data_IF_416493333965
#
_entry.id   IF_416493333965
#
_cell.length_a   1.000
_cell.length_b   1.000
_cell.length_c   1.000
_cell.angle_alpha   90.00
_cell.angle_beta   90.00
_cell.angle_gamma   90.00
#
_symmetry.space_group_name_H-M   'P 1'
#
loop_
_entity.id
_entity.type
_entity.pdbx_description
1 polymer ?
#
# COMPACT_ATOMS: atom_id res chain seq x y z
N UNK A 1 -6.82 -19.06 1.39
CA UNK A 1 -6.16 -17.86 2.00
C UNK A 1 -6.91 -16.48 1.20
N UNK A 2 -7.45 -15.47 2.19
CA UNK A 2 -7.80 -14.29 1.62
C UNK A 2 -7.33 -13.60 0.47
N UNK A 3 -7.39 -13.11 -0.33
CA UNK A 3 -6.45 -12.02 -1.46
C UNK A 3 -7.24 -10.78 -1.03
N UNK A 4 -6.56 -10.09 -2.14
CA UNK A 4 -6.81 -8.76 -2.20
C UNK A 4 -8.22 -8.14 -2.89
N UNK A 5 -8.33 -9.27 -3.92
CA UNK A 5 -9.49 -9.54 -4.75
C UNK A 5 -10.54 -9.72 -4.67
N UNK A 6 -10.43 -10.75 -3.19
CA UNK A 6 -12.08 -10.87 -2.31
C UNK A 6 -12.26 -9.68 -1.67
N UNK A 7 -10.92 -9.11 -0.91
CA UNK A 7 -11.44 -7.56 -0.32
C UNK A 7 -12.10 -6.66 -0.92
N UNK A 8 -11.28 -6.27 -2.42
CA UNK A 8 -12.03 -5.25 -3.04
C UNK A 8 -13.40 -5.27 -3.40
N UNK A 9 -14.29 -6.85 -3.66
CA UNK A 9 -15.42 -7.66 -4.20
C UNK A 9 -16.35 -8.34 -3.07
N UNK A 10 -16.00 -7.87 -1.66
CA UNK A 10 -16.57 -7.94 -0.87
C UNK A 10 -17.39 -6.60 -0.75
N UNK A 11 -18.80 -7.07 -0.79
CA UNK A 11 -19.89 -6.02 -0.49
C UNK A 11 -20.63 -5.83 1.05
N UNK A 12 -20.42 -6.33 2.15
CA UNK A 12 -20.54 -6.68 3.50
C UNK A 12 -20.45 -5.38 4.13
N UNK A 13 -18.82 -5.07 3.29
CA UNK A 13 -18.06 -3.91 4.12
C UNK A 13 -16.79 -3.16 3.18
N UNK A 14 -16.43 -1.82 3.95
CA UNK A 14 -15.46 -1.61 3.28
C UNK A 14 -14.19 -2.39 4.44
N UNK A 15 -12.95 -2.81 3.22
CA UNK A 15 -12.01 -3.28 3.89
C UNK A 15 -10.93 -2.06 4.00
N UNK A 16 -9.74 -2.59 5.11
CA UNK A 16 -8.67 -1.33 5.19
C UNK A 16 -7.12 -2.39 5.23
N UNK A 17 -6.38 -1.95 4.65
CA UNK A 17 -5.02 -2.29 4.73
C UNK A 17 -4.33 -1.32 5.13
N UNK A 18 -3.18 -1.62 6.06
CA UNK A 18 -2.68 -0.95 6.46
C UNK A 18 -0.89 -0.82 6.23
N UNK A 19 0.17 -0.01 6.24
CA UNK A 19 1.58 0.09 5.33
C UNK A 19 2.23 -0.16 6.43
N UNK A 20 2.94 -1.57 6.23
CA UNK A 20 3.97 -2.09 7.03
C UNK A 20 5.06 -2.30 5.74
N UNK A 21 6.07 -1.98 6.27
CA UNK A 21 7.67 -1.74 5.14
C UNK A 21 9.07 -3.06 5.97
N UNK A 22 8.17 -4.21 7.08
CA UNK A 22 8.77 -5.09 7.35
C UNK A 22 8.01 -6.04 7.91
N UNK A 23 8.38 -7.07 8.45
CA UNK A 23 7.55 -8.42 8.84
C UNK A 23 6.93 -8.07 10.43
N UNK A 24 7.89 -7.11 11.47
CA UNK A 24 7.61 -6.38 12.52
C UNK A 24 5.90 -6.08 12.69
N UNK A 25 5.80 -4.86 11.38
CA UNK A 25 5.08 -3.95 11.52
C UNK A 25 3.64 -4.88 10.76
N UNK A 26 4.08 -6.11 10.02
CA UNK A 26 3.32 -6.62 9.35
C UNK A 26 2.69 -7.46 10.02
N UNK A 27 3.54 -8.25 11.34
CA UNK A 27 2.95 -8.91 13.05
C UNK A 27 1.89 -7.57 13.21
N UNK A 28 2.13 -6.86 13.65
CA UNK A 28 1.63 -5.65 14.13
C UNK A 28 0.46 -5.57 13.65
N UNK A 29 0.33 -5.24 12.28
CA UNK A 29 -1.08 -4.72 11.83
C UNK A 29 -2.25 -6.09 11.61
N UNK A 30 -1.83 -7.42 11.34
CA UNK A 30 -2.55 -8.20 11.75
C UNK A 30 -3.32 -8.90 13.14
N UNK A 31 -2.33 -8.61 14.45
CA UNK A 31 -2.71 -8.58 15.94
C UNK A 31 -3.70 -7.07 15.72
N UNK A 32 -3.67 -5.79 15.31
CA UNK A 32 -4.68 -5.41 15.43
C UNK A 32 -5.42 -5.99 14.66
N UNK A 33 -5.73 -6.09 13.88
CA UNK A 33 -7.54 -6.89 13.33
C UNK A 33 -7.68 -5.80 11.81
N UNK A 34 -6.38 -5.83 11.16
CA UNK A 34 -6.73 -4.97 9.89
C UNK A 34 -6.95 -6.22 8.57
N UNK A 35 -7.60 -5.90 7.50
CA UNK A 35 -7.73 -6.69 6.54
C UNK A 35 -6.54 -7.05 5.68
N UNK A 36 -5.66 -6.05 5.78
CA UNK A 36 -4.48 -6.58 5.01
C UNK A 36 -3.70 -5.46 4.98
N UNK A 37 -1.83 -5.81 4.11
CA UNK A 37 -0.77 -5.09 4.22
C UNK A 37 -1.18 -4.23 2.89
N UNK A 38 -0.49 -2.93 3.32
CA UNK A 38 0.56 -2.50 1.62
C UNK A 38 1.66 -2.10 2.08
N UNK A 39 2.13 -2.85 1.06
CA UNK A 39 3.62 -2.66 1.23
C UNK A 39 3.73 -1.64 0.24
N UNK A 40 4.41 -0.32 0.86
CA UNK A 40 4.03 1.21 0.51
C UNK A 40 5.50 1.49 -0.27
N UNK A 41 5.88 1.79 -0.95
CA UNK A 41 7.14 2.57 -1.71
C UNK A 41 7.71 3.44 -1.22
N UNK A 42 6.83 4.64 -0.64
CA UNK A 42 7.13 5.84 0.22
C UNK A 42 7.71 5.13 1.40
N UNK A 43 7.35 4.50 2.26
CA UNK A 43 7.69 3.46 3.54
C UNK A 43 9.02 2.89 3.37
N UNK A 44 9.17 1.92 2.13
CA UNK A 44 10.55 1.13 2.08
C UNK A 44 11.55 2.43 1.61
N UNK A 45 11.23 3.27 1.08
CA UNK A 45 12.52 4.44 0.39
C UNK A 45 12.99 4.77 2.00
N UNK A 46 11.56 5.73 2.95
CA UNK A 46 11.87 5.80 4.18
C UNK A 46 12.54 5.31 5.12
N UNK A 47 12.55 3.90 5.12
CA UNK A 47 13.46 2.98 5.98
C UNK A 47 14.92 2.75 5.32
N UNK A 48 15.16 3.30 4.25
CA UNK A 48 16.36 3.48 3.75
C UNK A 48 17.30 4.23 3.75
N UNK A 49 16.34 5.75 4.14
CA UNK A 49 16.84 7.14 3.77
C UNK A 49 16.65 7.61 2.86
N UNK A 50 16.09 6.77 2.13
CA UNK A 50 16.38 7.34 0.76
C UNK A 50 15.09 8.29 0.34
N UNK A 51 14.78 9.11 -0.93
CA UNK A 51 14.06 9.44 -1.21
C UNK A 51 13.25 8.62 -2.00
N UNK A 52 11.76 8.81 -2.38
CA UNK A 52 10.66 8.04 -2.74
C UNK A 52 10.97 8.20 -4.38
N UNK A 53 12.04 7.93 -5.45
CA UNK A 53 11.77 8.56 -6.72
C UNK A 53 12.64 7.67 -7.41
N UNK A 54 12.38 6.03 -7.23
CA UNK A 54 12.50 5.17 -8.57
C UNK A 54 14.48 4.50 -7.46
N UNK A 55 14.52 4.62 -6.41
CA UNK A 55 16.00 4.04 -6.22
C UNK A 55 15.93 3.15 -5.72
N UNK A 56 14.76 2.11 -4.99
CA UNK A 56 15.00 0.68 -4.90
C UNK A 56 14.44 -0.23 -6.59
N UNK A 57 15.02 -1.21 -6.22
CA UNK A 57 14.61 -1.80 -7.56
C UNK A 57 13.63 -3.57 -6.89
N UNK A 58 13.05 -3.64 -8.00
CA UNK A 58 11.95 -5.22 -7.92
C UNK A 58 12.90 -5.64 -7.12
N UNK A 59 14.29 -5.94 -7.03
CA UNK A 59 14.89 -7.12 -6.12
C UNK A 59 14.65 -6.90 -4.32
N UNK A 60 14.49 -5.22 -4.17
CA UNK A 60 14.28 -4.82 -2.81
C UNK A 60 12.86 -5.34 -2.39
N UNK A 61 11.98 -4.71 -3.53
CA UNK A 61 10.70 -5.09 -3.10
C UNK A 61 10.42 -6.86 -2.59
N UNK A 62 11.21 -7.34 -3.72
CA UNK A 62 10.79 -8.98 -3.31
C UNK A 62 11.51 -9.64 -2.20
N UNK A 63 12.75 -9.18 -1.55
CA UNK A 63 13.19 -9.02 -0.08
C UNK A 63 12.15 -8.71 1.15
N UNK A 64 11.51 -7.93 0.75
CA UNK A 64 10.57 -7.23 2.13
C UNK A 64 8.83 -7.82 1.66
N UNK A 65 8.46 -8.22 0.60
CA UNK A 65 7.18 -9.39 0.33
C UNK A 65 7.45 -10.35 1.17
N UNK A 66 8.74 -11.01 0.86
CA UNK A 66 8.51 -12.48 0.77
C UNK A 66 9.23 -12.39 3.08
N UNK A 67 9.62 -11.42 3.21
CA UNK A 67 9.64 -11.91 4.67
C UNK A 67 8.50 -11.33 5.29
N UNK A 68 7.49 -10.53 4.81
CA UNK A 68 6.24 -10.18 5.26
C UNK A 68 5.54 -11.24 4.93
N UNK A 69 4.91 -12.06 4.24
CA UNK A 69 4.03 -13.12 3.70
C UNK A 69 4.89 -13.94 4.02
N UNK A 70 6.41 -14.62 4.61
CA UNK A 70 6.68 -15.80 6.01
C UNK A 70 5.64 -15.60 7.23
N UNK A 71 5.37 -14.06 7.66
CA UNK A 71 4.92 -14.04 8.85
C UNK A 71 3.72 -13.59 9.21
N UNK A 72 2.62 -13.35 8.06
CA UNK A 72 1.27 -12.75 8.14
C UNK A 72 0.34 -13.41 7.10
N UNK A 73 -0.78 -14.12 7.73
CA UNK A 73 -1.58 -14.33 6.50
C UNK A 73 -2.62 -13.65 5.95
N UNK A 74 -2.18 -11.98 6.01
CA UNK A 74 -2.95 -11.18 5.18
C UNK A 74 -2.35 -10.82 4.18
N UNK A 75 -4.10 -10.96 3.10
CA UNK A 75 -2.98 -10.41 2.08
C UNK A 75 -2.35 -9.02 1.94
N UNK A 76 -1.47 -9.10 0.58
CA UNK A 76 -0.65 -8.04 0.37
C UNK A 76 -0.57 -7.37 -0.83
N UNK A 77 -0.92 -6.15 -0.47
CA UNK A 77 -1.13 -5.11 -1.87
C UNK A 77 0.44 -4.56 -1.60
N UNK A 78 1.20 -4.37 -2.96
CA UNK A 78 2.36 -3.56 -3.26
C UNK A 78 2.10 -2.41 -3.76
N UNK A 79 2.91 -1.51 -3.79
CA UNK A 79 2.81 -0.36 -4.36
C UNK A 79 3.83 -0.30 -4.97
N UNK A 80 3.85 -0.54 -6.76
CA UNK A 80 4.68 -0.68 -7.56
C UNK A 80 5.01 0.76 -8.32
N UNK A 81 5.04 1.59 -7.82
CA UNK A 81 4.94 3.29 -8.21
C UNK A 81 4.24 3.18 -9.89
N UNK A 82 5.33 3.31 -10.34
CA UNK A 82 4.55 3.51 -12.33
C UNK A 82 3.86 1.93 -13.16
N UNK A 83 4.81 1.07 -12.25
CA UNK A 83 4.99 -0.27 -12.83
C UNK A 83 5.99 -0.29 -13.78
N UNK A 84 6.91 0.77 -13.41
CA UNK A 84 8.16 -0.11 -14.50
C UNK A 84 8.05 0.89 -15.91
N UNK A 85 9.32 1.44 -16.43
CA UNK A 85 9.29 2.35 -17.48
C UNK A 85 8.58 1.65 -18.80
N UNK A 86 8.07 0.10 -18.76
CA UNK A 86 7.04 -0.32 -20.28
C UNK A 86 6.93 -1.43 -19.72
N UNK A 87 5.66 -1.87 -20.22
CA UNK A 87 4.96 -3.10 -20.18
C UNK A 87 5.67 -4.35 -19.83
N UNK A 88 7.02 -4.29 -20.59
CA UNK A 88 7.81 -5.90 -20.39
C UNK A 88 8.41 -5.33 -19.12
N UNK A 89 8.64 -4.40 -18.15
CA UNK A 89 9.13 -4.37 -17.05
C UNK A 89 7.68 -4.69 -16.12
N UNK A 90 6.46 -4.44 -16.55
CA UNK A 90 5.52 -4.55 -15.75
C UNK A 90 5.49 -6.16 -15.28
N UNK A 91 5.06 -6.67 -16.31
CA UNK A 91 5.33 -8.09 -16.83
C UNK A 91 6.02 -8.87 -15.65
N UNK A 92 7.45 -8.45 -15.68
CA UNK A 92 8.71 -9.15 -14.73
C UNK A 92 8.06 -8.80 -13.38
N UNK A 93 7.22 -7.26 -12.82
CA UNK A 93 7.22 -6.51 -11.58
C UNK A 93 6.26 -7.93 -10.70
N UNK A 94 4.96 -7.96 -11.88
CA UNK A 94 3.81 -8.49 -11.88
C UNK A 94 4.37 -10.21 -11.18
N UNK A 95 5.31 -10.71 -11.86
CA UNK A 95 5.60 -12.09 -11.59
C UNK A 95 6.30 -12.28 -10.47
N UNK A 96 7.62 -11.30 -9.84
CA UNK A 96 8.16 -11.43 -9.03
C UNK A 96 7.61 -11.14 -7.57
N UNK A 97 6.44 -10.46 -7.59
CA UNK A 97 5.91 -9.96 -6.77
C UNK A 97 4.96 -10.90 -6.20
N UNK A 98 4.43 -11.86 -7.01
CA UNK A 98 3.35 -12.69 -7.08
C UNK A 98 4.28 -14.06 -6.42
N UNK A 99 5.28 -14.38 -7.03
CA UNK A 99 6.55 -14.98 -6.64
C UNK A 99 6.76 -14.92 -4.98
N UNK A 100 6.68 -13.66 -4.24
CA UNK A 100 7.22 -13.37 -3.36
C UNK A 100 6.43 -13.34 -2.00
N UNK A 101 5.02 -13.65 -2.91
CA UNK A 101 3.84 -14.08 -1.83
C UNK A 101 2.43 -12.81 -1.75
N UNK A 102 2.96 -11.61 -2.62
CA UNK A 102 1.83 -10.89 -2.86
C UNK A 102 0.80 -10.93 -3.33
N UNK A 103 -0.48 -10.63 -3.20
CA UNK A 103 -1.79 -10.56 -3.99
C UNK A 103 -2.24 -9.98 -4.74
N UNK A 104 -1.60 -8.95 -4.66
CA UNK A 104 -1.96 -7.43 -5.63
C UNK A 104 -0.54 -6.67 -6.19
N UNK A 105 -0.98 -5.48 -6.91
CA UNK A 105 0.16 -4.68 -6.83
C UNK A 105 -0.80 -3.51 -7.40
N UNK A 106 -0.60 -2.37 -7.34
CA UNK A 106 -0.82 -1.07 -7.50
C UNK A 106 0.01 -0.23 -8.26
N UNK A 107 -0.19 0.41 -9.32
CA UNK A 107 0.47 1.20 -10.07
C UNK A 107 -0.04 2.11 -10.91
N UNK A 108 0.58 3.49 -11.13
CA UNK A 108 -0.13 4.71 -11.10
C UNK A 108 0.23 5.07 -12.71
N UNK A 109 -0.26 6.23 -12.51
CA UNK A 109 -0.06 6.68 -14.19
C UNK A 109 1.01 8.17 -14.43
N UNK A 110 1.90 8.14 -13.08
CA UNK A 110 3.05 8.84 -13.76
C UNK A 110 4.05 8.52 -14.78
N UNK A 111 4.83 9.18 -15.73
CA UNK A 111 5.83 8.96 -16.27
C UNK A 111 6.91 8.11 -15.44
N UNK A 112 7.64 7.84 -15.66
CA UNK A 112 8.76 7.06 -15.62
C UNK A 112 9.91 7.75 -15.68
N UNK A 113 11.01 8.07 -14.57
CA UNK A 113 11.14 7.33 -13.63
C UNK A 113 10.11 8.47 -12.81
N UNK A 114 9.05 7.83 -11.66
CA UNK A 114 8.47 8.05 -11.07
C UNK A 114 9.25 9.00 -10.09
N UNK A 115 8.15 9.94 -9.69
CA UNK A 115 8.71 10.88 -8.61
C UNK A 115 7.16 11.40 -7.39
N UNK A 116 7.58 10.85 -6.34
CA UNK A 116 6.44 10.95 -5.21
C UNK A 116 5.81 12.11 -5.73
N UNK A 117 4.45 12.60 -5.77
CA UNK A 117 3.39 13.62 -6.03
C UNK A 117 3.42 14.04 -4.98
N UNK A 118 4.17 14.53 -3.65
CA UNK A 118 4.02 15.11 -2.38
C UNK A 118 5.37 16.25 -3.05
N UNK A 119 6.13 15.72 -3.71
CA UNK A 119 7.62 16.84 -3.76
C UNK A 119 6.97 18.22 -4.37
N UNK A 120 5.70 18.24 -4.43
CA UNK A 120 5.63 19.50 -5.52
C UNK A 120 5.93 20.09 -7.12
N UNK A 121 6.97 18.96 -7.24
CA UNK A 121 7.50 19.03 -8.68
C UNK A 121 6.34 18.66 -10.02
N UNK A 122 5.88 19.38 -11.05
CA UNK A 122 5.04 19.29 -11.63
C UNK A 122 5.46 18.10 -12.73
N UNK A 123 4.53 17.02 -13.10
CA UNK A 123 4.74 16.11 -13.63
C UNK A 123 3.18 16.06 -14.40
N UNK A 124 4.02 15.76 -15.92
CA UNK A 124 2.82 15.31 -16.89
C UNK A 124 2.29 14.06 -16.42
N UNK A 125 1.11 13.68 -16.49
CA UNK A 125 0.86 11.95 -16.78
C UNK A 125 1.22 11.31 -17.35
N UNK A 126 1.50 10.35 -17.69
CA UNK A 126 1.62 9.10 -18.53
C UNK A 126 0.63 9.26 -19.59
N UNK A 127 0.49 8.84 -20.96
CA UNK A 127 -0.57 8.68 -21.88
C UNK A 127 -1.70 7.55 -21.56
N UNK A 128 -2.66 7.84 -21.76
CA UNK A 128 -3.77 6.47 -20.80
C UNK A 128 -3.29 5.53 -21.72
N UNK A 129 -2.84 5.28 -22.88
CA UNK A 129 -3.03 4.04 -23.75
C UNK A 129 -1.72 3.41 -23.52
N UNK A 130 -0.50 4.24 -22.89
CA UNK A 130 0.49 3.40 -22.05
C UNK A 130 -0.05 2.50 -20.63
N UNK A 131 -0.86 3.48 -20.36
CA UNK A 131 -0.86 2.44 -19.09
C UNK A 131 -2.17 1.74 -18.87
N UNK A 132 -3.10 2.05 -19.69
CA UNK A 132 -3.43 0.67 -20.55
C UNK A 132 -3.36 -0.42 -20.79
N UNK A 133 -1.89 -0.63 -21.63
CA UNK A 133 -0.60 -1.25 -22.24
C UNK A 133 -0.39 -1.94 -20.84
N UNK A 134 0.04 -1.45 -19.52
CA UNK A 134 0.75 -2.01 -19.01
C UNK A 134 -0.39 -2.75 -18.15
N UNK A 135 -1.94 -2.33 -17.29
CA UNK A 135 -2.80 -3.15 -17.31
C UNK A 135 -3.07 -4.65 -17.51
N UNK A 136 -2.95 -3.99 -19.37
CA UNK A 136 -3.26 -5.44 -19.98
C UNK A 136 -2.25 -6.47 -19.67
N UNK A 137 -0.91 -5.90 -19.95
CA UNK A 137 0.23 -6.86 -20.00
C UNK A 137 0.94 -7.32 -18.44
N UNK A 138 -0.12 -6.67 -17.28
CA UNK A 138 -0.18 -7.55 -16.04
C UNK A 138 -1.06 -8.49 -16.09
N UNK A 139 -2.01 -8.16 -16.23
CA UNK A 139 -3.48 -9.27 -16.60
C UNK A 139 -3.33 -10.10 -17.07
N UNK A 140 -2.69 -9.98 -18.35
CA UNK A 140 -2.06 -11.83 -19.21
C UNK A 140 -1.03 -12.14 -18.81
N UNK A 141 -0.26 -11.80 -17.93
CA UNK A 141 0.92 -12.46 -17.49
C UNK A 141 1.14 -12.66 -15.88
N UNK A 142 0.11 -12.43 -15.45
CA UNK A 142 0.14 -13.02 -13.67
C UNK A 142 -0.04 -14.38 -13.78
N UNK A 143 0.19 -14.93 -12.70
CA UNK A 143 0.84 -16.70 -12.65
C UNK A 143 -0.57 -16.88 -12.13
N UNK A 144 -1.44 -16.01 -11.22
CA UNK A 144 -2.62 -16.55 -10.47
C UNK A 144 -3.60 -15.67 -10.88
N UNK A 145 -4.88 -15.73 -10.90
CA UNK A 145 -6.32 -14.88 -11.79
C UNK A 145 -6.88 -13.62 -10.02
N UNK A 146 -6.31 -15.06 -9.26
CA UNK A 146 -6.84 -13.71 -7.89
C UNK A 146 -5.79 -12.91 -7.61
N UNK A 147 -4.39 -12.80 -8.19
CA UNK A 147 -3.47 -11.41 -8.24
C UNK A 147 -4.13 -10.54 -8.80
N UNK A 148 -4.94 -9.29 -7.77
CA UNK A 148 -5.65 -8.12 -8.40
C UNK A 148 -4.40 -7.35 -9.01
N UNK A 149 -4.85 -6.63 -9.97
CA UNK A 149 -3.97 -5.05 -10.59
C UNK A 149 -5.36 -4.20 -10.36
N UNK A 150 -4.41 -3.33 -9.67
CA UNK A 150 -5.14 -2.44 -9.22
C UNK A 150 -4.52 -1.19 -10.01
N UNK A 151 -5.41 0.11 -10.33
CA UNK A 151 -4.96 1.08 -11.66
C UNK A 151 -5.10 2.49 -10.81
N UNK A 152 -4.24 3.18 -10.45
CA UNK A 152 -4.14 4.35 -9.60
C UNK A 152 -3.71 5.46 -10.66
N UNK A 153 -4.87 6.93 -10.64
CA UNK A 153 -4.39 8.12 -11.23
C UNK A 153 -3.88 8.97 -10.12
N UNK A 154 -3.15 10.01 -10.87
CA UNK A 154 -2.73 10.87 -10.02
C UNK A 154 -3.24 12.00 -10.48
N UNK A 155 -4.03 12.38 -11.25
CA UNK A 155 -4.86 13.70 -11.95
C UNK A 155 -5.28 14.10 -11.28
N UNK A 156 -5.62 14.28 -9.93
CA UNK A 156 -6.44 15.13 -8.78
C UNK A 156 -5.24 15.80 -8.31
N UNK A 157 -3.93 15.00 -7.93
CA UNK A 157 -2.68 15.36 -7.23
C UNK A 157 -1.88 16.12 -8.24
N UNK A 158 -2.16 15.95 -9.75
CA UNK A 158 -1.07 16.80 -10.69
C UNK A 158 -2.04 17.90 -11.21
N UNK A 159 -3.51 17.88 -10.43
CA UNK A 159 -4.26 19.00 -11.15
C UNK A 159 -4.50 19.02 -12.28
N UNK A 160 -5.10 17.75 -13.20
CA UNK A 160 -5.68 18.00 -14.30
C UNK A 160 -7.01 18.02 -14.13
N UNK A 161 -7.86 17.90 -13.46
CA UNK A 161 -8.93 18.01 -12.96
C UNK A 161 -9.92 16.71 -12.68
N UNK A 162 -10.97 16.98 -12.40
CA UNK A 162 -12.12 15.71 -12.43
C UNK A 162 -12.39 15.00 -13.57
N UNK A 163 -12.96 16.04 -14.26
CA UNK A 163 -12.79 15.03 -15.76
C UNK A 163 -11.80 14.26 -16.50
N UNK A 164 -10.90 14.81 -16.58
CA UNK A 164 -9.80 13.91 -16.59
C UNK A 164 -9.48 12.85 -16.07
N UNK A 165 -9.63 13.03 -14.77
CA UNK A 165 -9.83 11.69 -13.71
C UNK A 165 -10.59 10.57 -13.77
N UNK A 166 -12.28 10.87 -14.20
CA UNK A 166 -13.13 10.05 -15.20
C UNK A 166 -12.79 9.60 -15.98
N UNK A 167 -12.32 10.62 -17.62
CA UNK A 167 -11.61 9.83 -18.77
C UNK A 167 -10.77 8.81 -17.80
N UNK A 168 -10.12 8.62 -17.44
CA UNK A 168 -8.51 7.55 -16.92
C UNK A 168 -9.29 6.59 -16.48
N UNK A 169 -10.50 6.53 -15.38
CA UNK A 169 -11.00 5.59 -14.65
C UNK A 169 -11.81 4.99 -16.18
N UNK A 170 -12.44 5.60 -16.91
CA UNK A 170 -13.18 4.67 -18.16
C UNK A 170 -12.32 3.79 -18.74
N UNK A 171 -11.01 4.27 -18.83
CA UNK A 171 -10.31 4.04 -19.90
C UNK A 171 -9.51 2.52 -19.34
N UNK A 172 -9.07 3.06 -17.98
CA UNK A 172 -8.69 1.73 -16.87
C UNK A 172 -9.52 0.33 -16.75
N UNK A 173 -10.28 1.17 -16.41
CA UNK A 173 -11.59 -0.26 -16.00
C UNK A 173 -11.91 -0.94 -17.25
N UNK A 174 -11.37 -0.18 -18.40
CA UNK A 174 -11.78 -1.04 -19.56
C UNK A 174 -10.95 -1.70 -19.86
N UNK A 175 -9.81 -1.66 -19.56
CA UNK A 175 -8.51 -2.00 -19.58
C UNK A 175 -8.33 -3.33 -19.11
N UNK A 176 -9.25 -3.48 -18.10
CA UNK A 176 -9.53 -5.15 -17.43
C UNK A 176 -9.62 -4.61 -15.61
N UNK A 177 -8.75 -3.27 -15.16
CA UNK A 177 -7.73 -3.73 -13.75
C UNK A 177 -8.88 -4.11 -12.64
N UNK A 178 -8.74 -4.79 -11.66
CA UNK A 178 -9.52 -5.85 -10.59
C UNK A 178 -10.06 -4.39 -9.56
N UNK A 179 -9.58 -3.35 -9.68
CA UNK A 179 -9.98 -2.15 -8.85
C UNK A 179 -8.87 -0.71 -9.34
N UNK A 180 -9.93 0.19 -8.59
CA UNK A 180 -9.54 1.31 -9.06
C UNK A 180 -9.04 2.42 -8.10
N UNK A 181 -8.23 3.01 -8.00
CA UNK A 181 -7.74 3.71 -6.98
C UNK A 181 -7.72 5.42 -7.46
N UNK A 182 -8.51 6.24 -6.66
CA UNK A 182 -8.14 7.49 -6.56
C UNK A 182 -7.44 8.60 -5.60
N UNK A 183 -6.93 9.11 -5.91
CA UNK A 183 -5.83 9.72 -5.00
C UNK A 183 -5.50 11.37 -4.97
N UNK A 184 -5.54 12.32 -4.08
CA UNK A 184 -6.09 13.35 -3.72
C UNK A 184 -5.01 14.13 -2.29
N UNK A 185 -4.50 14.95 -2.65
CA UNK A 185 -4.30 16.10 -2.07
C UNK A 185 -4.76 16.81 -0.72
N UNK A 186 -6.08 16.97 -1.26
CA UNK A 186 -7.03 18.10 -0.62
C UNK A 186 -6.81 17.68 1.18
N UNK A 187 -6.88 18.92 1.92
CA UNK A 187 -7.64 18.23 3.48
C UNK A 187 -8.74 17.64 3.92
N UNK A 188 -9.68 17.78 2.58
CA UNK A 188 -11.10 17.73 2.75
C UNK A 188 -11.55 16.72 1.95
N UNK A 189 -12.48 16.07 2.37
CA UNK A 189 -13.03 14.37 1.77
C UNK A 189 -14.19 14.98 0.39
N UNK A 190 -14.09 16.38 0.13
CA UNK A 190 -15.09 16.42 -1.11
C UNK A 190 -14.81 16.41 -2.39
N UNK A 191 -13.33 16.55 -3.05
CA UNK A 191 -13.19 16.32 -3.84
C UNK A 191 -13.40 14.71 -4.20
N UNK A 192 -12.87 13.69 -3.42
CA UNK A 192 -12.81 11.85 -3.58
C UNK A 192 -14.25 11.60 -3.44
N UNK A 193 -15.02 12.21 -2.53
CA UNK A 193 -16.51 12.25 -2.79
C UNK A 193 -17.08 12.76 -3.90
N UNK A 194 -16.61 13.39 -4.57
CA UNK A 194 -17.37 14.37 -6.02
C UNK A 194 -17.12 12.86 -6.83
N UNK A 195 -15.89 12.80 -6.86
CA UNK A 195 -15.02 11.66 -7.78
C UNK A 195 -15.92 10.17 -7.46
N UNK A 196 -15.92 9.40 -6.87
CA UNK A 196 -17.03 8.89 -6.37
C UNK A 196 -18.36 9.01 -6.52
N UNK A 197 -18.85 10.13 -6.59
CA UNK A 197 -20.49 10.14 -6.77
C UNK A 197 -20.38 10.00 -8.90
N UNK A 198 -19.62 11.02 -9.40
CA UNK A 198 -19.67 10.54 -10.47
C UNK A 198 -19.17 9.38 -11.54
N UNK A 199 -17.94 8.50 -10.83
CA UNK A 199 -17.82 7.45 -11.04
C UNK A 199 -18.71 6.49 -10.88
N UNK A 200 -19.64 6.09 -9.94
CA UNK A 200 -20.76 5.49 -9.97
C UNK A 200 -21.62 5.63 -10.90
N UNK A 201 -21.80 7.69 -10.67
CA UNK A 201 -23.20 7.50 -11.78
C UNK A 201 -22.58 7.39 -13.48
N UNK A 202 -21.54 7.59 -13.35
CA UNK A 202 -20.89 6.63 -15.00
C UNK A 202 -21.51 5.50 -15.47
N UNK A 203 -21.54 4.79 -14.73
CA UNK A 203 -21.92 3.15 -14.36
C UNK A 203 -20.72 2.48 -14.44
N UNK A 204 -19.39 2.92 -13.63
CA UNK A 204 -18.43 2.19 -13.63
C UNK A 204 -18.70 1.07 -12.31
N UNK A 205 -18.06 -0.09 -12.68
CA UNK A 205 -18.37 -1.08 -11.70
C UNK A 205 -17.24 -1.90 -10.86
N UNK A 206 -16.22 -1.49 -11.58
CA UNK A 206 -14.88 -1.87 -10.59
C UNK A 206 -14.91 -1.25 -9.49
N UNK A 207 -14.30 -2.17 -8.33
CA UNK A 207 -14.26 -1.62 -6.64
C UNK A 207 -13.26 -0.58 -6.83
N UNK A 208 -13.97 0.86 -5.99
CA UNK A 208 -12.77 2.11 -6.06
C UNK A 208 -12.26 1.69 -4.55
N UNK A 209 -10.77 2.19 -4.46
CA UNK A 209 -10.00 2.79 -3.62
C UNK A 209 -9.36 3.84 -2.96
N UNK A 210 -9.42 4.33 -2.18
CA UNK A 210 -8.67 5.23 -1.20
C UNK A 210 -7.59 5.46 -0.18
N UNK A 211 -7.42 6.93 -0.33
CA UNK A 211 -5.70 6.74 0.35
C UNK A 211 -6.22 7.90 1.59
N UNK A 212 -6.55 7.65 2.29
CA UNK A 212 -7.37 9.10 3.22
C UNK A 212 -6.20 9.70 4.16
N UNK A 213 -4.86 9.61 3.51
CA UNK A 213 -3.82 10.17 4.35
C UNK A 213 -4.29 11.56 4.64
N UNK A 214 -4.30 12.09 3.93
CA UNK A 214 -4.56 13.75 3.66
C UNK A 214 -5.76 13.74 4.30
N UNK A 215 -6.80 13.35 4.39
CA UNK A 215 -8.50 13.55 4.82
C UNK A 215 -8.38 12.92 5.89
N UNK A 216 -7.52 12.32 6.80
CA UNK A 216 -7.47 11.67 7.90
C UNK A 216 -9.03 12.08 8.51
N UNK A 217 -9.72 12.38 8.99
CA UNK A 217 -10.40 12.94 9.53
C UNK A 217 -12.02 11.81 8.86
N UNK A 218 -11.84 11.02 7.74
CA UNK A 218 -13.04 10.22 7.58
C UNK A 218 -12.68 8.90 8.08
N UNK A 219 -14.17 8.48 8.32
CA UNK A 219 -14.43 7.11 9.03
C UNK A 219 -14.44 5.95 7.28
N UNK A 220 -14.40 4.58 7.66
CA UNK A 220 -14.71 3.82 7.32
C UNK A 220 -16.15 3.65 6.62
N UNK A 221 -16.90 4.00 7.28
CA UNK A 221 -18.59 4.47 7.18
C UNK A 221 -19.01 4.99 6.41
N UNK A 222 -18.34 6.55 6.21
CA UNK A 222 -18.71 7.25 5.06
C UNK A 222 -18.31 6.92 4.25
N UNK A 223 -16.56 6.31 4.19
CA UNK A 223 -16.04 6.09 2.93
C UNK A 223 -16.72 5.01 1.78
N UNK A 224 -17.23 4.29 2.73
CA UNK A 224 -18.48 2.89 2.64
C UNK A 224 -19.60 3.55 2.00
N UNK A 225 -20.68 4.59 2.31
CA UNK A 225 -21.61 5.52 2.18
C UNK A 225 -21.43 5.82 0.75
N UNK A 226 -20.18 6.46 0.40
CA UNK A 226 -19.69 6.61 -1.12
C UNK A 226 -18.95 5.82 -2.27
N UNK A 227 -19.13 4.31 -1.56
CA UNK A 227 -19.29 3.13 -2.52
C UNK A 227 -17.78 3.32 -2.72
N UNK A 228 -16.69 3.24 -1.93
CA UNK A 228 -15.55 2.72 -1.82
C UNK A 228 -15.30 1.30 -1.07
N UNK A 229 -14.23 0.59 -1.97
CA UNK A 229 -14.69 -0.89 -1.64
C UNK A 229 -13.13 -1.57 -0.83
N UNK A 230 -11.81 -0.10 -0.65
CA UNK A 230 -10.75 -0.48 0.03
C UNK A 230 -10.23 0.93 0.40
N UNK A 231 -10.05 0.77 1.64
CA UNK A 231 -8.84 1.89 2.20
C UNK A 231 -8.02 1.61 2.64
N UNK A 232 -6.62 2.58 2.06
CA UNK A 232 -5.38 2.13 2.03
C UNK A 232 -4.45 3.33 3.39
N UNK A 233 -4.72 3.23 4.15
CA UNK A 233 -3.59 3.93 5.54
C UNK A 233 -2.17 3.92 5.52
N UNK A 234 -2.09 4.58 4.69
CA UNK A 234 -0.45 4.82 4.35
C UNK A 234 0.36 5.62 5.35
N UNK A 235 1.29 5.36 5.15
CA UNK A 235 2.84 6.32 6.10
C UNK A 235 2.31 6.27 7.20
N UNK A 236 1.15 5.72 7.95
CA UNK A 236 1.26 5.98 8.96
C UNK A 236 2.30 5.52 10.44
N UNK A 237 2.66 4.07 10.15
CA UNK A 237 3.43 3.34 10.68
C UNK A 237 4.97 3.84 10.63
N UNK A 238 5.46 3.99 9.54
CA UNK A 238 6.78 4.73 9.82
C UNK A 238 6.81 5.81 10.55
N UNK A 239 5.58 6.69 10.54
CA UNK A 239 5.86 8.17 10.75
C UNK A 239 5.54 8.26 12.52
N UNK A 240 4.68 6.90 13.24
CA UNK A 240 5.00 6.64 14.46
C UNK A 240 5.89 6.11 15.41
N UNK A 241 6.87 5.15 14.56
CA UNK A 241 8.21 4.77 14.74
C UNK A 241 9.43 6.09 14.73
N UNK A 242 9.21 6.67 13.82
CA UNK A 242 10.01 8.09 13.79
C UNK A 242 9.69 8.81 15.45
N UNK A 243 8.66 8.82 15.38
CA UNK A 243 8.28 9.90 16.60
C UNK A 243 8.59 9.33 18.07
N UNK A 244 8.03 7.82 17.65
CA UNK A 244 8.64 7.17 19.07
C UNK A 244 10.17 7.31 19.29
N UNK A 245 10.53 6.97 18.33
CA UNK A 245 12.24 6.65 19.07
C UNK A 245 12.72 7.94 18.97
N UNK A 246 12.58 9.20 18.41
CA UNK A 246 12.69 11.12 18.65
C UNK A 246 12.46 11.14 20.36
N UNK A 247 11.08 10.54 20.59
CA UNK A 247 11.04 10.76 22.05
C UNK A 247 11.86 10.21 22.85
N UNK A 248 12.16 8.61 22.49
CA UNK A 248 13.05 7.87 23.81
C UNK A 248 14.87 8.95 22.81
N UNK A 249 15.23 8.83 22.51
CA UNK A 249 16.49 9.10 22.17
C UNK A 249 16.70 10.33 22.76
N UNK A 250 15.76 11.49 23.07
CA UNK A 250 15.53 13.06 23.91
C UNK A 250 15.69 12.17 24.83
N UNK A 251 14.84 11.65 25.66
CA UNK A 251 14.78 11.23 27.01
C UNK A 251 16.14 10.59 27.32
N UNK A 252 16.63 10.10 26.77
CA UNK A 252 17.83 9.22 27.20
C UNK A 252 18.80 10.55 27.20
N UNK A 253 18.67 10.81 26.52
CA UNK A 253 20.49 11.91 26.15
C UNK A 253 19.82 13.59 27.28
N UNK A 254 19.05 13.29 27.50
CA UNK A 254 18.90 14.30 28.14
C UNK A 254 19.27 13.94 30.23
N UNK A 255 18.31 12.56 30.32
CA UNK A 255 17.93 12.02 31.40
C UNK A 255 19.41 11.18 32.27
N UNK A 256 20.51 11.14 31.22
CA UNK A 256 21.78 10.72 31.23
C UNK A 256 21.79 8.80 31.48
N UNK A 257 20.48 8.49 31.17
CA UNK A 257 20.43 6.88 31.19
C UNK A 257 19.43 6.12 30.75
N UNK A 258 19.81 4.89 30.65
CA UNK A 258 18.62 4.44 30.07
C UNK A 258 16.76 4.05 30.38
N UNK A 259 16.92 4.41 31.94
CA UNK A 259 15.73 4.58 32.50
C UNK A 259 15.57 5.77 32.17
N UNK A 260 15.97 6.90 31.75
CA UNK A 260 15.10 7.93 31.24
C UNK A 260 14.26 7.57 30.02
N UNK A 261 14.22 6.70 29.36
CA UNK A 261 13.37 5.87 28.10
C UNK A 261 12.73 4.98 28.78
N UNK A 262 12.32 4.56 29.40
CA UNK A 262 11.66 3.45 29.77
C UNK A 262 9.65 3.76 29.43
N UNK A 263 9.14 4.92 29.47
CA UNK A 263 8.20 4.75 29.43
C UNK A 263 7.75 4.57 27.92
N UNK A 264 9.17 5.09 26.75
CA UNK A 264 8.79 4.75 25.20
C UNK A 264 9.28 3.86 24.60
N UNK A 265 9.49 2.40 25.60
CA UNK A 265 9.51 1.26 25.06
C UNK A 265 8.67 0.32 25.72
N UNK A 266 9.04 -0.68 25.25
CA UNK A 266 7.73 -2.34 25.63
C UNK A 266 8.80 -3.03 25.89
N UNK A 267 8.31 -4.11 27.09
CA UNK A 267 8.74 -5.15 27.74
C UNK A 267 9.62 -6.44 26.92
N UNK A 268 10.61 -6.72 27.37
CA UNK A 268 11.45 -7.47 26.43
C UNK A 268 10.26 -8.80 25.88
N UNK A 269 9.57 -9.31 27.19
CA UNK A 269 8.46 -10.36 26.64
C UNK A 269 7.16 -10.11 25.94
N UNK A 270 7.04 -8.89 25.59
CA UNK A 270 6.54 -8.37 24.67
C UNK A 270 7.31 -8.45 22.98
N UNK A 271 8.71 -8.55 23.10
CA UNK A 271 9.27 -8.73 21.52
C UNK A 271 9.28 -10.44 21.59
N UNK A 272 9.37 -10.99 22.35
CA UNK A 272 9.57 -12.49 22.71
C UNK A 272 8.52 -13.04 21.95
N UNK A 273 7.31 -12.54 22.71
CA UNK A 273 6.01 -13.07 22.15
C UNK A 273 5.83 -12.85 20.21
N UNK A 274 5.62 -11.72 19.44
CA UNK A 274 6.53 -11.30 19.07
C UNK A 274 7.08 -11.74 17.29
N UNK A 275 8.19 -12.79 18.31
CA UNK A 275 8.67 -13.07 17.56
C UNK A 275 8.90 -14.29 17.37
N UNK A 276 8.08 -15.09 18.55
CA UNK A 276 7.52 -16.57 18.66
C UNK A 276 8.79 -17.46 19.43
N UNK A 277 9.01 -16.85 20.18
CA UNK A 277 10.53 -17.45 20.88
C UNK A 277 9.65 -18.91 21.55
N UNK A 278 8.60 -19.06 22.19
CA UNK A 278 7.86 -20.05 22.30
C UNK A 278 7.85 -21.24 21.34
N UNK A 279 7.63 -20.21 19.97
CA UNK A 279 7.10 -22.15 18.82
C UNK A 279 9.06 -22.47 18.80
N UNK A 280 9.90 -21.58 18.95
CA UNK A 280 11.60 -22.14 18.92
C UNK A 280 11.65 -22.47 20.08
N UNK A 281 11.10 -22.99 21.14
CA UNK A 281 11.09 -23.60 22.18
C UNK A 281 10.47 -25.33 21.81
N UNK A 282 9.22 -25.07 21.15
CA UNK A 282 8.81 -25.91 21.29
C UNK A 282 9.41 -27.16 19.95
N UNK A 283 9.95 -26.16 19.13
CA UNK A 283 10.50 -27.06 17.78
C UNK A 283 12.01 -27.89 18.50
N UNK A 284 12.64 -27.14 18.94
CA UNK A 284 13.80 -27.26 19.93
C UNK A 284 13.63 -28.77 20.60
N UNK A 285 12.31 -29.03 21.67
CA UNK A 285 12.09 -30.00 22.36
C UNK A 285 11.67 -31.39 21.64
N UNK A 286 11.18 -30.83 20.28
CA UNK A 286 10.61 -31.94 19.31
C UNK A 286 11.56 -32.29 18.54
N UNK A 287 12.37 -31.70 18.19
CA UNK A 287 13.47 -32.57 17.22
C UNK A 287 14.95 -32.43 17.72
N UNK A 288 15.23 -32.42 18.65
CA UNK A 288 16.87 -32.20 19.72
C UNK A 288 17.75 -31.45 19.44
N UNK A 289 17.79 -30.43 19.31
CA UNK A 289 18.63 -29.39 18.76
C UNK A 289 19.74 -28.40 20.24
#
# INVERSE_FOLDING_TARGET
MKTIKNLLNDKSKISSVVGASNALIAEMVERAGFDGIWVSSFELHAWNLLPDANILNTADYFDTISKISDRTNLPILVDADEGGPSSINTIRMVREYEKAGASSMCFEDNPSPKRCSFYGMKAQLESPEIMCGKIKAALDKRLNNDFAIIARTEALIQKHGMDVAIERAHMYTEAGCDGFLIHSKSKQPDEIFEFAKRYHQEGIKTPLVCVPTTYNTVTLPQLENEGFSLAIYANYSVRAAVKALQIMFSNIKSGGSLSSGNESVVEMDTIFDLIRVDKLKESQEKYGS
#
